data_IF_443834520575
#
_entry.id   IF_443834520575
#
_cell.length_a   1.000
_cell.length_b   1.000
_cell.length_c   1.000
_cell.angle_alpha   90.00
_cell.angle_beta   90.00
_cell.angle_gamma   90.00
#
_symmetry.space_group_name_H-M   'P 1'
#
loop_
_entity.id
_entity.type
_entity.pdbx_description
1 polymer ?
#
# COMPACT_ATOMS: atom_id res chain seq x y z
N UNK A 1 -31.85 -18.07 24.72
CA UNK A 1 -31.32 -16.56 25.13
C UNK A 1 -30.92 -16.48 23.78
N UNK A 2 -31.04 -15.79 22.72
CA UNK A 2 -30.52 -15.22 21.46
C UNK A 2 -29.33 -14.28 21.66
N UNK A 3 -28.04 -14.59 21.55
CA UNK A 3 -26.78 -13.83 21.61
C UNK A 3 -27.36 -12.17 20.26
N UNK A 4 -27.67 -11.17 21.16
CA UNK A 4 -27.98 -10.31 20.28
C UNK A 4 -26.34 -9.94 19.15
N UNK A 5 -26.88 -10.25 17.79
CA UNK A 5 -26.07 -9.71 16.81
C UNK A 5 -25.81 -8.10 16.19
N UNK A 6 -24.64 -7.47 17.04
CA UNK A 6 -24.25 -5.91 16.96
C UNK A 6 -24.74 -5.71 15.44
N UNK A 7 -26.07 -4.84 14.84
CA UNK A 7 -25.93 -4.54 13.76
C UNK A 7 -24.66 -3.43 13.69
N UNK A 8 -24.15 -3.49 12.19
CA UNK A 8 -23.11 -2.38 12.49
C UNK A 8 -23.68 -1.50 11.83
N UNK A 9 -24.04 -0.03 12.12
CA UNK A 9 -24.27 1.21 12.23
C UNK A 9 -23.86 1.97 10.73
N UNK A 10 -24.48 2.09 9.92
CA UNK A 10 -24.31 2.53 9.02
C UNK A 10 -24.77 3.92 9.45
N UNK A 11 -23.16 4.15 9.55
CA UNK A 11 -23.27 5.76 9.61
C UNK A 11 -21.84 6.46 7.95
N UNK A 12 -22.80 6.22 7.04
CA UNK A 12 -22.39 7.56 6.09
C UNK A 12 -21.42 6.91 5.49
N UNK A 13 -21.25 5.89 5.15
CA UNK A 13 -20.18 5.42 3.95
C UNK A 13 -18.88 5.02 4.58
N UNK A 14 -18.73 4.76 5.70
CA UNK A 14 -17.26 4.44 6.88
C UNK A 14 -18.50 3.01 7.55
N UNK A 15 -17.96 1.97 7.38
CA UNK A 15 -18.83 0.55 8.32
C UNK A 15 -17.74 0.39 9.02
N UNK A 16 -17.58 0.55 10.00
CA UNK A 16 -16.59 0.22 11.25
C UNK A 16 -17.03 -0.88 11.25
N UNK A 17 -16.34 -1.75 10.58
CA UNK A 17 -16.46 -3.77 11.15
C UNK A 17 -15.23 -3.65 12.26
N UNK A 18 -15.92 -3.15 13.48
CA UNK A 18 -15.22 -3.80 14.21
C UNK A 18 -14.58 -5.63 14.52
N UNK A 19 -13.82 -5.77 14.20
CA UNK A 19 -13.44 -7.23 14.12
C UNK A 19 -12.68 -7.39 15.45
N UNK A 20 -13.88 -7.45 16.77
CA UNK A 20 -13.58 -7.62 18.13
C UNK A 20 -12.67 -9.18 18.15
N UNK A 21 -11.59 -8.89 18.41
CA UNK A 21 -10.63 -10.21 19.00
C UNK A 21 -10.00 -11.12 17.73
N UNK A 22 -9.88 -10.33 16.39
CA UNK A 22 -9.30 -11.48 15.48
C UNK A 22 -7.41 -10.69 15.22
N UNK A 23 -6.56 -12.18 15.89
CA UNK A 23 -5.36 -12.32 14.57
C UNK A 23 -5.61 -12.19 13.09
N UNK A 24 -6.23 -11.25 12.63
CA UNK A 24 -6.53 -11.08 11.23
C UNK A 24 -5.44 -10.53 10.73
N UNK A 25 -4.91 -11.02 10.24
CA UNK A 25 -3.45 -11.02 8.84
C UNK A 25 -4.20 -9.71 8.08
N UNK A 26 -3.16 -8.69 7.60
CA UNK A 26 -3.40 -7.95 6.69
C UNK A 26 -4.38 -8.33 5.55
N UNK A 27 -3.99 -9.53 4.82
CA UNK A 27 -4.51 -10.16 3.79
C UNK A 27 -6.19 -10.59 3.75
N UNK A 28 -6.62 -10.68 4.51
CA UNK A 28 -8.47 -11.01 5.14
C UNK A 28 -8.79 -9.55 4.96
N UNK A 29 -8.17 -8.77 5.88
CA UNK A 29 -8.91 -7.26 5.79
C UNK A 29 -8.85 -6.53 4.59
N UNK A 30 -7.35 -6.83 3.43
CA UNK A 30 -7.42 -6.18 2.08
C UNK A 30 -8.19 -6.84 1.25
N UNK A 31 -8.78 -7.93 1.20
CA UNK A 31 -9.97 -8.60 0.51
C UNK A 31 -11.48 -7.91 1.16
N UNK A 32 -11.32 -7.67 2.02
CA UNK A 32 -12.97 -7.50 2.54
C UNK A 32 -13.32 -6.37 2.28
N UNK A 33 -11.96 -5.22 2.16
CA UNK A 33 -12.01 -3.88 1.69
C UNK A 33 -12.18 -3.52 -0.03
N UNK A 34 -11.60 -4.70 -0.56
CA UNK A 34 -11.78 -4.95 -2.14
C UNK A 34 -13.36 -5.71 -2.01
N UNK A 35 -13.56 -6.45 -1.70
CA UNK A 35 -14.54 -7.18 -2.09
C UNK A 35 -16.26 -5.90 -1.58
N UNK A 36 -16.37 -4.79 -0.92
CA UNK A 36 -16.52 -3.81 -0.89
C UNK A 36 -16.81 -2.60 -1.62
N UNK A 37 -15.79 -3.19 -2.97
CA UNK A 37 -15.21 -2.38 -3.56
C UNK A 37 -14.74 -0.61 -3.05
N UNK A 38 -14.22 -0.76 -1.52
CA UNK A 38 -13.85 0.08 -1.13
C UNK A 38 -11.99 0.06 -2.13
N UNK A 39 -11.39 1.87 -1.95
CA UNK A 39 -9.99 1.76 -2.66
C UNK A 39 -8.67 1.83 -1.66
N UNK A 40 -9.35 1.99 -0.21
CA UNK A 40 -8.39 2.20 0.80
C UNK A 40 -8.98 1.58 1.91
N UNK A 41 -7.74 1.56 2.86
CA UNK A 41 -8.57 0.75 4.25
C UNK A 41 -7.39 1.49 5.30
N UNK A 42 -8.24 2.16 6.38
CA UNK A 42 -7.41 2.45 7.37
C UNK A 42 -7.57 1.47 8.40
N UNK A 43 -6.30 1.17 9.14
CA UNK A 43 -6.08 0.34 10.07
C UNK A 43 -5.93 1.70 11.57
N UNK A 44 -6.88 1.56 12.39
CA UNK A 44 -6.62 2.19 14.08
C UNK A 44 -6.00 1.11 15.01
N UNK A 45 -5.19 1.29 15.85
CA UNK A 45 -5.05 0.87 17.34
C UNK A 45 -5.37 1.67 17.72
N UNK A 46 -7.03 1.50 18.95
CA UNK A 46 -7.11 2.04 20.11
C UNK A 46 -7.06 1.62 21.15
N UNK A 47 -6.82 2.50 22.78
CA UNK A 47 -6.61 1.44 23.44
C UNK A 47 -7.93 0.88 24.25
N UNK A 48 -7.83 0.17 25.01
CA UNK A 48 -9.18 -0.75 24.76
C UNK A 48 -9.47 -0.42 26.37
N UNK A 49 -10.12 0.47 26.78
CA UNK A 49 -10.85 0.95 28.30
C UNK A 49 -10.99 -0.07 28.83
N UNK A 50 -10.38 -1.46 29.70
CA UNK A 50 -10.97 -1.74 30.60
C UNK A 50 -10.86 -1.71 31.88
N UNK A 51 -11.68 -1.73 32.38
CA UNK A 51 -11.68 -0.85 34.11
C UNK A 51 -10.58 -1.51 34.95
N UNK A 52 -9.46 -1.43 34.69
CA UNK A 52 -8.87 -2.24 35.73
C UNK A 52 -8.68 -1.86 37.31
N UNK A 53 -8.73 -2.57 38.13
CA UNK A 53 -8.65 -2.51 39.93
C UNK A 53 -7.05 -1.13 39.87
N UNK A 54 -7.11 -0.63 40.52
CA UNK A 54 -6.15 0.57 40.75
C UNK A 54 -4.67 0.64 40.79
N UNK A 55 -4.60 -1.06 41.09
CA UNK A 55 -2.99 -1.44 41.42
C UNK A 55 -2.20 -2.35 40.52
N UNK A 56 -2.63 -2.34 39.70
CA UNK A 56 -1.76 -3.25 37.86
C UNK A 56 -1.74 -1.90 37.27
N UNK A 57 -0.04 -1.92 37.37
CA UNK A 57 0.54 -1.16 36.07
C UNK A 57 -0.53 -1.42 34.64
N UNK A 58 -0.67 -0.05 33.49
CA UNK A 58 -2.21 -0.57 32.66
C UNK A 58 -1.41 -0.97 31.42
N UNK A 59 -1.75 -2.33 31.28
CA UNK A 59 -1.25 -3.46 30.17
C UNK A 59 -2.40 -2.81 29.51
N UNK A 60 -2.21 -1.79 28.41
CA UNK A 60 -2.65 -1.66 27.13
C UNK A 60 -2.76 -2.38 26.62
N UNK A 61 -3.82 -3.42 27.08
CA UNK A 61 -4.59 -4.23 25.66
C UNK A 61 -5.13 -3.46 24.66
N UNK A 62 -4.12 -3.52 23.13
CA UNK A 62 -4.54 -2.23 21.80
C UNK A 62 -5.88 -3.30 21.54
N UNK A 63 -6.75 -2.34 20.65
CA UNK A 63 -7.81 -2.85 19.53
C UNK A 63 -7.34 -2.58 18.42
N UNK A 64 -7.03 -3.41 17.34
CA UNK A 64 -7.29 -3.29 16.23
C UNK A 64 -8.73 -2.60 15.55
N UNK A 65 -9.04 -1.38 14.56
CA UNK A 65 -10.20 -1.23 14.12
C UNK A 65 -9.91 -1.56 12.64
N UNK A 66 -10.59 -1.42 11.40
CA UNK A 66 -10.36 -1.67 10.46
C UNK A 66 -11.55 -0.93 9.47
N UNK A 67 -11.32 0.11 8.61
CA UNK A 67 -12.17 0.68 8.34
C UNK A 67 -11.89 0.83 6.54
N UNK A 68 -12.61 0.27 5.70
CA UNK A 68 -12.84 0.12 4.53
C UNK A 68 -13.29 1.47 4.24
N UNK A 69 -12.42 2.21 3.08
CA UNK A 69 -12.97 3.61 2.70
C UNK A 69 -12.60 3.88 1.13
N UNK A 70 -14.10 3.99 0.72
CA UNK A 70 -14.19 4.45 -0.58
C UNK A 70 -13.57 5.50 -1.39
N UNK A 71 -13.70 6.52 -0.69
CA UNK A 71 -13.12 8.09 -1.19
C UNK A 71 -11.81 8.07 -0.07
N UNK A 72 -11.05 8.76 -1.06
CA UNK A 72 -9.84 9.29 -0.68
C UNK A 72 -9.83 10.41 0.25
N UNK A 73 -11.18 11.52 0.07
CA UNK A 73 -11.11 12.90 0.39
C UNK A 73 -11.57 12.51 1.74
N UNK A 74 -12.13 11.36 2.43
CA UNK A 74 -12.45 10.95 3.46
C UNK A 74 -11.55 10.62 3.93
N UNK A 75 -10.59 9.72 4.10
CA UNK A 75 -9.43 9.23 4.24
C UNK A 75 -8.51 10.37 5.01
N UNK A 76 -8.59 11.56 3.92
CA UNK A 76 -7.93 12.68 4.78
C UNK A 76 -8.13 13.36 5.41
N UNK A 77 -9.48 13.61 5.81
CA UNK A 77 -10.50 14.06 6.67
C UNK A 77 -10.06 13.46 8.27
N UNK A 78 -10.36 11.86 8.25
CA UNK A 78 -10.02 11.68 9.28
C UNK A 78 -8.59 11.20 10.34
N UNK A 79 -7.89 11.42 9.17
CA UNK A 79 -5.71 11.21 9.71
C UNK A 79 -5.88 11.98 10.77
N UNK A 80 -6.11 13.57 10.38
CA UNK A 80 -5.57 14.46 11.69
C UNK A 80 -5.63 14.28 12.89
N UNK A 81 -7.22 13.34 13.24
CA UNK A 81 -7.43 13.18 14.57
C UNK A 81 -7.02 11.66 14.82
N UNK A 82 -6.29 11.02 13.87
CA UNK A 82 -6.00 9.79 14.30
C UNK A 82 -4.85 10.43 15.36
N UNK A 83 -3.90 9.21 16.37
CA UNK A 83 -2.57 8.75 16.69
C UNK A 83 -1.52 8.67 15.49
N UNK A 84 -0.81 9.33 15.16
CA UNK A 84 0.03 9.06 13.95
C UNK A 84 1.32 7.80 13.85
N UNK A 85 1.32 7.19 15.51
CA UNK A 85 2.11 5.74 15.54
C UNK A 85 1.19 4.93 15.76
N UNK A 86 -0.65 5.02 15.39
CA UNK A 86 -1.38 4.20 15.89
C UNK A 86 -2.62 3.80 14.70
N UNK A 87 -1.71 4.57 13.45
CA UNK A 87 -2.73 4.11 12.12
C UNK A 87 -1.82 3.60 11.28
N UNK A 88 -2.43 2.93 10.14
CA UNK A 88 -1.84 2.43 8.98
C UNK A 88 -2.74 2.37 8.10
N UNK A 89 -2.65 3.10 7.08
CA UNK A 89 -3.30 3.13 5.44
C UNK A 89 -2.61 2.66 4.65
N UNK A 90 -3.67 1.83 4.00
CA UNK A 90 -3.71 0.82 2.83
C UNK A 90 -4.43 1.19 1.73
N UNK A 91 -3.70 1.43 0.72
CA UNK A 91 -4.18 1.34 -0.94
C UNK A 91 -4.65 -0.02 -1.47
N UNK A 92 -5.77 -0.12 -1.90
CA UNK A 92 -6.68 -1.33 -2.20
C UNK A 92 -6.82 -1.09 -4.00
N UNK A 93 -5.91 -2.16 -4.59
CA UNK A 93 -5.70 -2.25 -5.77
C UNK A 93 -6.70 -2.91 -6.30
N UNK A 94 -8.30 -2.87 -6.92
CA UNK A 94 -9.24 -3.51 -6.78
C UNK A 94 -9.46 -4.58 -8.36
N UNK A 95 -9.52 -5.20 -8.38
CA UNK A 95 -9.52 -6.32 -9.48
C UNK A 95 -10.87 -5.83 -10.30
N UNK A 96 -9.61 -5.93 -11.82
CA UNK A 96 -10.79 -5.30 -13.02
C UNK A 96 -10.70 -4.08 -12.84
N UNK A 97 -9.98 -3.15 -12.28
CA UNK A 97 -9.77 -1.68 -12.32
C UNK A 97 -8.82 -1.03 -12.76
N UNK A 98 -8.65 -0.59 -13.93
CA UNK A 98 -7.44 0.35 -14.39
C UNK A 98 -6.85 0.74 -13.16
N UNK A 99 -5.25 0.54 -12.89
CA UNK A 99 -4.37 1.03 -11.67
C UNK A 99 -2.67 1.49 -12.25
N UNK A 100 -2.12 2.40 -11.74
CA UNK A 100 -0.78 2.62 -11.86
C UNK A 100 -0.03 1.29 -11.59
N UNK A 101 1.25 1.72 -12.66
CA UNK A 101 2.15 0.72 -12.71
C UNK A 101 2.79 1.04 -10.92
N UNK A 102 2.56 0.15 -9.82
CA UNK A 102 3.20 0.17 -8.29
C UNK A 102 4.48 -0.80 -8.25
N UNK A 103 5.26 -0.58 -7.70
CA UNK A 103 6.68 -1.64 -7.44
C UNK A 103 7.03 -1.10 -5.92
N UNK A 104 7.00 -2.44 -5.15
CA UNK A 104 7.54 -2.37 -3.75
C UNK A 104 8.73 -2.84 -4.07
N UNK A 105 9.69 -2.57 -3.39
CA UNK A 105 11.06 -3.37 -3.54
C UNK A 105 11.30 -3.01 -1.69
N UNK A 106 11.72 -4.68 -1.03
CA UNK A 106 12.21 -4.61 -0.20
C UNK A 106 13.49 -5.28 -0.12
N UNK A 107 14.50 -5.28 0.83
CA UNK A 107 15.33 -5.31 1.06
C UNK A 107 16.04 -5.75 2.11
N UNK A 108 16.70 -6.69 3.06
CA UNK A 108 16.59 -7.41 4.03
C UNK A 108 18.09 -6.43 4.94
N UNK A 109 19.19 -5.85 3.96
CA UNK A 109 20.18 -5.37 4.63
C UNK A 109 20.48 -4.43 4.16
N UNK A 110 19.83 -3.21 4.12
CA UNK A 110 19.66 -2.02 3.49
C UNK A 110 19.90 -1.96 2.09
N UNK A 111 20.47 -0.82 1.77
CA UNK A 111 20.76 -0.48 0.06
C UNK A 111 21.30 -1.72 -0.32
N UNK A 112 21.13 -2.15 -1.29
CA UNK A 112 21.86 -3.54 -2.04
C UNK A 112 23.00 -2.88 -2.63
N UNK A 113 23.99 -3.71 -2.19
CA UNK A 113 25.62 -3.34 -2.36
C UNK A 113 25.81 -3.17 -4.06
N UNK A 114 25.13 -3.26 -4.63
CA UNK A 114 25.38 -2.64 -6.05
C UNK A 114 24.95 -1.37 -6.52
N UNK A 115 24.40 -0.79 -5.58
CA UNK A 115 23.94 1.12 -6.13
C UNK A 115 24.70 1.36 -4.77
N UNK A 116 25.55 2.21 -5.34
CA UNK A 116 26.53 3.45 -4.29
C UNK A 116 25.65 4.47 -3.68
N UNK A 117 24.30 4.57 -4.09
CA UNK A 117 23.08 5.13 -3.50
C UNK A 117 21.83 5.15 -3.55
N UNK A 118 20.73 5.35 -3.03
CA UNK A 118 19.47 5.77 -3.43
C UNK A 118 19.08 6.10 -4.47
N UNK A 119 19.57 7.76 -4.55
CA UNK A 119 19.33 8.34 -6.38
C UNK A 119 20.25 7.06 -7.26
N UNK A 120 21.61 6.68 -7.07
CA UNK A 120 22.03 5.49 -7.95
C UNK A 120 20.81 4.76 -8.54
N UNK A 121 20.47 4.04 -7.43
CA UNK A 121 19.10 3.18 -7.28
C UNK A 121 17.96 2.99 -8.51
N UNK A 122 17.21 4.78 -8.22
CA UNK A 122 16.09 5.10 -9.10
C UNK A 122 16.48 5.47 -10.26
N UNK A 123 17.69 5.83 -10.31
CA UNK A 123 18.02 6.33 -12.00
C UNK A 123 17.89 5.23 -12.91
N UNK A 124 18.78 4.30 -11.86
CA UNK A 124 19.09 2.51 -12.76
C UNK A 124 17.48 2.03 -13.02
N UNK A 125 16.82 1.91 -12.04
CA UNK A 125 15.06 1.49 -11.83
C UNK A 125 14.65 2.08 -13.59
N UNK A 126 14.73 3.84 -12.97
CA UNK A 126 13.67 4.63 -13.98
C UNK A 126 14.30 4.43 -15.39
N UNK A 127 15.28 4.26 -15.38
CA UNK A 127 16.13 4.37 -17.30
C UNK A 127 15.23 2.85 -17.79
N UNK A 128 15.19 1.65 -16.73
CA UNK A 128 14.93 0.62 -17.53
C UNK A 128 13.23 0.13 -17.66
N UNK A 129 12.35 1.05 -16.76
CA UNK A 129 11.60 0.99 -16.78
C UNK A 129 11.29 2.28 -18.08
N UNK A 130 11.59 3.20 -17.93
CA UNK A 130 11.25 4.17 -19.72
C UNK A 130 11.62 3.80 -20.80
N UNK A 131 12.73 2.47 -20.73
CA UNK A 131 12.71 2.03 -21.62
C UNK A 131 11.68 0.79 -22.42
N UNK A 132 11.21 0.48 -21.14
CA UNK A 132 10.22 -0.94 -21.30
C UNK A 132 8.97 -0.01 -21.50
N UNK A 133 8.82 1.31 -20.83
CA UNK A 133 7.30 1.76 -21.69
C UNK A 133 7.56 2.44 -23.16
N UNK A 134 8.98 3.03 -23.79
CA UNK A 134 8.92 3.59 -24.49
C UNK A 134 8.95 2.35 -25.64
N UNK A 135 9.65 1.16 -25.43
CA UNK A 135 9.87 -0.13 -26.51
C UNK A 135 8.43 -0.90 -26.52
N UNK A 136 7.26 -1.35 -25.36
CA UNK A 136 6.49 -2.04 -25.73
C UNK A 136 5.23 -1.21 -25.52
N UNK A 137 5.24 -0.06 -25.08
CA UNK A 137 4.00 0.50 -25.40
C UNK A 137 3.87 2.03 -26.46
N UNK A 138 4.86 2.27 -26.33
CA UNK A 138 5.01 3.45 -27.44
C UNK A 138 4.99 4.38 -26.14
N UNK A 139 5.57 4.47 -24.98
CA UNK A 139 5.02 5.76 -24.16
C UNK A 139 6.77 6.14 -23.80
N UNK A 140 6.66 7.97 -24.20
CA UNK A 140 8.34 8.10 -23.78
C UNK A 140 7.23 8.44 -21.88
N UNK A 141 8.27 8.22 -21.29
CA UNK A 141 7.62 8.64 -19.44
C UNK A 141 9.05 9.68 -19.68
N UNK A 142 9.23 10.72 -18.86
CA UNK A 142 10.08 11.52 -18.64
C UNK A 142 10.21 11.30 -16.77
N UNK A 143 11.32 11.78 -16.52
CA UNK A 143 11.83 11.48 -14.88
C UNK A 143 10.73 11.46 -13.84
N UNK A 144 10.23 12.86 -14.29
CA UNK A 144 8.77 13.02 -13.12
C UNK A 144 7.52 12.46 -12.77
N UNK A 145 7.70 11.30 -13.92
CA UNK A 145 6.52 10.61 -13.76
C UNK A 145 6.44 9.52 -12.84
N UNK A 146 7.93 9.02 -12.36
CA UNK A 146 8.38 8.14 -11.11
C UNK A 146 8.28 9.02 -9.50
N UNK A 147 7.07 8.32 -9.04
CA UNK A 147 7.12 8.77 -7.55
C UNK A 147 7.62 7.84 -6.83
N UNK A 148 9.12 7.89 -6.11
CA UNK A 148 9.28 7.57 -4.87
C UNK A 148 8.73 7.71 -3.37
N UNK A 149 8.52 6.25 -2.34
CA UNK A 149 8.59 6.49 -1.77
C UNK A 149 9.21 5.65 -0.53
N UNK A 150 10.48 6.72 -0.29
CA UNK A 150 11.38 5.67 0.86
C UNK A 150 10.62 5.32 2.47
N UNK A 151 11.01 4.27 3.00
CA UNK A 151 10.58 4.34 4.23
C UNK A 151 12.09 4.03 4.88
N UNK A 152 12.41 4.92 5.56
CA UNK A 152 13.93 4.93 6.60
C UNK A 152 13.99 3.81 7.52
N UNK A 153 14.00 2.75 7.26
CA UNK A 153 14.23 2.00 8.18
C UNK A 153 15.51 1.27 8.85
N UNK A 154 16.44 1.63 9.37
CA UNK A 154 17.96 1.80 9.60
C UNK A 154 18.47 -0.11 9.19
N UNK A 155 17.83 -0.82 9.17
CA UNK A 155 17.96 -1.76 9.50
C UNK A 155 17.41 -3.08 7.85
N UNK A 156 16.29 -2.06 7.09
CA UNK A 156 15.44 -2.93 6.21
C UNK A 156 15.87 -1.02 4.65
N UNK A 157 15.90 -1.88 3.84
CA UNK A 157 15.87 -1.25 2.23
C UNK A 157 14.74 -1.04 1.87
N UNK A 158 13.58 -0.09 1.78
CA UNK A 158 12.25 0.36 1.40
C UNK A 158 12.19 1.35 0.13
N UNK A 159 11.62 0.84 -0.96
CA UNK A 159 11.33 1.39 -1.24
C UNK A 159 9.87 1.37 -2.11
N UNK A 160 8.85 2.23 -2.63
CA UNK A 160 7.79 2.10 -3.52
C UNK A 160 7.98 3.17 -4.26
N UNK A 161 7.60 2.72 -5.49
CA UNK A 161 7.46 3.23 -6.30
C UNK A 161 5.96 3.28 -7.36
N UNK A 162 5.42 4.55 -7.56
CA UNK A 162 4.38 4.59 -7.85
C UNK A 162 4.52 5.38 -9.25
N UNK A 163 4.35 4.98 -10.88
CA UNK A 163 4.29 5.45 -12.02
C UNK A 163 2.97 6.47 -11.96
N UNK A 164 3.46 8.28 -12.41
CA UNK A 164 1.91 8.69 -12.10
C UNK A 164 2.83 9.55 -13.55
N UNK A 165 2.01 9.22 -14.43
CA UNK A 165 2.05 9.66 -15.99
C UNK A 165 0.55 10.40 -16.10
N UNK A 166 0.76 11.91 -16.48
CA UNK A 166 -0.72 12.36 -17.14
C UNK A 166 -0.12 12.43 -18.65
N UNK A 167 -1.20 11.83 -19.42
CA UNK A 167 -1.31 11.92 -20.77
C UNK A 167 -1.92 12.93 -21.42
N UNK A 168 -1.43 13.66 -22.58
CA UNK A 168 -1.62 14.88 -23.28
C UNK A 168 -3.20 14.99 -22.65
N UNK A 169 -4.14 14.46 -23.35
CA UNK A 169 -5.00 14.46 -22.80
C UNK A 169 -5.74 14.32 -21.46
N UNK A 170 -5.01 14.47 -20.16
CA UNK A 170 -5.43 14.64 -19.48
C UNK A 170 -5.38 13.19 -18.14
N UNK A 171 -5.56 12.10 -19.02
CA UNK A 171 -5.53 10.91 -18.18
C UNK A 171 -4.34 10.48 -17.55
N UNK A 172 -4.81 9.66 -16.44
CA UNK A 172 -3.57 9.15 -16.01
C UNK A 172 -3.42 8.11 -16.72
N UNK A 173 -1.98 7.93 -17.11
CA UNK A 173 -1.04 5.90 -17.68
C UNK A 173 -1.83 5.20 -16.63
N UNK A 174 -2.73 4.54 -17.05
CA UNK A 174 -2.80 3.22 -16.10
C UNK A 174 -2.70 2.07 -16.84
N UNK A 175 -2.24 0.56 -16.56
CA UNK A 175 -1.51 -0.04 -17.59
C UNK A 175 -3.02 -1.17 -17.55
N UNK A 176 -3.57 -1.77 -19.22
CA UNK A 176 -4.73 -1.67 -18.83
C UNK A 176 -4.31 -3.47 -18.50
N UNK A 177 -5.55 -4.19 -17.49
CA UNK A 177 -5.59 -5.26 -16.85
C UNK A 177 -4.85 -5.97 -16.13
N UNK A 178 -4.78 -5.36 -14.57
CA UNK A 178 -3.33 -6.48 -14.12
C UNK A 178 -3.77 -8.13 -14.25
N UNK A 179 -3.31 -8.68 -15.38
CA UNK A 179 -3.41 -10.27 -14.56
C UNK A 179 -2.10 -10.44 -13.69
N UNK A 180 -2.51 -10.24 -12.77
CA UNK A 180 -0.86 -10.58 -11.18
C UNK A 180 0.55 -11.39 -11.72
N UNK A 181 -0.68 -12.16 -12.74
CA UNK A 181 0.75 -13.46 -12.88
C UNK A 181 1.23 -12.91 -13.97
N UNK A 182 1.30 -12.40 -14.87
CA UNK A 182 2.16 -12.19 -15.84
C UNK A 182 2.92 -10.77 -15.45
N UNK A 183 2.81 -9.86 -14.41
CA UNK A 183 3.16 -8.84 -13.93
C UNK A 183 4.88 -9.52 -13.14
N UNK A 184 4.58 -10.84 -12.33
CA UNK A 184 5.73 -11.15 -11.50
C UNK A 184 6.37 -12.27 -12.50
N UNK A 185 6.01 -12.69 -13.93
CA UNK A 185 6.75 -13.15 -14.64
C UNK A 185 7.99 -12.46 -15.74
N UNK A 186 7.25 -10.97 -15.84
CA UNK A 186 7.66 -9.71 -16.11
C UNK A 186 9.32 -9.31 -15.32
N UNK A 187 8.76 -9.25 -14.21
CA UNK A 187 9.30 -9.05 -12.90
C UNK A 187 10.74 -9.81 -12.72
N UNK A 188 10.56 -11.19 -12.80
CA UNK A 188 11.90 -11.60 -13.08
C UNK A 188 12.81 -11.67 -13.79
N UNK A 189 12.11 -11.60 -15.08
CA UNK A 189 13.11 -11.31 -16.56
C UNK A 189 13.53 -10.30 -16.16
N UNK A 190 12.93 -8.85 -15.58
CA UNK A 190 13.47 -7.90 -15.71
C UNK A 190 14.55 -7.57 -14.22
N UNK A 191 14.32 -8.36 -13.31
CA UNK A 191 15.55 -8.70 -12.28
C UNK A 191 17.18 -9.38 -12.76
N UNK A 192 16.68 -10.19 -13.53
CA UNK A 192 17.84 -11.03 -14.28
C UNK A 192 18.80 -10.23 -15.57
N UNK A 193 17.77 -9.47 -15.85
CA UNK A 193 18.48 -8.86 -17.09
C UNK A 193 19.38 -7.30 -16.15
N UNK A 194 18.43 -6.73 -15.40
CA UNK A 194 19.75 -5.92 -14.20
C UNK A 194 20.61 -6.65 -13.93
N UNK A 195 20.43 -7.73 -13.60
CA UNK A 195 21.61 -8.59 -12.57
C UNK A 195 22.58 -9.07 -13.50
N UNK A 196 22.38 -9.24 -14.81
CA UNK A 196 23.09 -10.08 -15.65
C UNK A 196 24.12 -9.14 -16.25
N UNK A 197 24.28 -7.41 -16.04
CA UNK A 197 24.70 -6.67 -16.68
C UNK A 197 26.23 -6.27 -15.94
N UNK A 198 26.69 -7.07 -14.90
CA UNK A 198 27.77 -7.33 -13.66
C UNK A 198 28.53 -8.15 -13.60
N UNK A 199 28.64 -9.51 -14.68
CA UNK A 199 29.26 -10.61 -15.22
C UNK A 199 30.44 -10.11 -15.85
#
# INVERSE_FOLDING_TARGET
>A
MAAAQNTPGQHRGMDWCGFAGFRASKAPMQAYAAELGATMQLQVQMPRRQPAPADIVEEYTYTRHFVAIDDPVRLLEILPGLPADKNHTYEIILKDKPCKLCVDFDGTDGLPACFASKQDFTSRVQDVLTDIFLTEFGVQLPAESFVWVFTDYPVKFRAHLVEHHIMPDGRILCLPQHNPTHATRRRQALLQQAGAGHA
#
